data_IF_911498989854
#
_entry.id   IF_911498989854
#
_cell.length_a   1.000
_cell.length_b   1.000
_cell.length_c   1.000
_cell.angle_alpha   90.00
_cell.angle_beta   90.00
_cell.angle_gamma   90.00
#
_symmetry.space_group_name_H-M   'P 1'
#
loop_
_entity.id
_entity.type
_entity.pdbx_description
1 polymer ?
#
# COMPACT_ATOMS: atom_id res chain seq x y z
N UNK A 1 3.88 13.13 -8.49
CA UNK A 1 2.67 11.99 -7.94
C UNK A 1 2.92 12.04 -6.23
N UNK A 2 1.50 12.93 -5.91
CA UNK A 2 1.58 12.52 -4.61
C UNK A 2 1.18 11.17 -3.94
N UNK A 3 1.03 10.60 -2.53
CA UNK A 3 0.60 9.29 -2.42
C UNK A 3 -0.80 9.11 -2.43
N UNK A 4 -1.52 10.50 -2.33
CA UNK A 4 -3.21 10.32 -2.33
C UNK A 4 -3.42 10.05 -3.87
N UNK A 5 -2.76 10.56 -4.70
CA UNK A 5 -2.97 10.36 -6.10
C UNK A 5 -2.87 9.13 -6.59
N UNK A 6 -1.63 8.79 -5.92
CA UNK A 6 -0.98 7.18 -6.32
C UNK A 6 -2.20 6.35 -6.03
N UNK A 7 -2.85 6.32 -4.80
CA UNK A 7 -3.52 5.48 -4.28
C UNK A 7 -5.49 5.69 -4.83
N UNK A 8 -5.60 6.91 -5.39
CA UNK A 8 -6.71 6.93 -6.32
C UNK A 8 -6.25 6.57 -7.93
N UNK A 9 -4.81 6.55 -8.19
CA UNK A 9 -5.50 5.99 -9.58
C UNK A 9 -5.61 4.28 -9.53
N UNK A 10 -4.36 3.84 -8.04
CA UNK A 10 -3.96 2.69 -8.27
C UNK A 10 -4.41 1.92 -7.40
N UNK A 11 -6.01 2.11 -6.14
CA UNK A 11 -6.36 1.20 -5.08
C UNK A 11 -6.70 -0.04 -5.96
N UNK A 12 -6.39 -1.01 -5.33
CA UNK A 12 -6.06 -2.54 -5.12
C UNK A 12 -5.87 -3.06 -6.67
N UNK A 13 -4.56 -2.31 -7.21
CA UNK A 13 -3.63 -2.89 -8.27
C UNK A 13 -2.36 -3.91 -7.79
N UNK A 14 -2.18 -4.56 -8.17
CA UNK A 14 -0.66 -5.22 -7.81
C UNK A 14 0.32 -4.11 -8.00
N UNK A 15 1.35 -4.33 -6.60
CA UNK A 15 2.82 -3.47 -7.22
C UNK A 15 3.96 -4.65 -6.91
N UNK A 16 5.11 -3.95 -7.66
CA UNK A 16 6.43 -4.13 -7.29
C UNK A 16 6.92 -3.64 -6.20
N UNK A 17 7.52 -4.19 -4.98
CA UNK A 17 8.22 -2.98 -4.14
C UNK A 17 9.53 -3.37 -4.21
N UNK A 18 10.58 -2.56 -4.70
CA UNK A 18 12.27 -2.48 -4.68
C UNK A 18 12.23 -3.80 -5.91
N UNK A 19 11.56 -3.37 -6.86
CA UNK A 19 11.36 -4.84 -8.21
C UNK A 19 10.76 -5.90 -8.26
N UNK A 20 10.48 -6.28 -6.64
CA UNK A 20 10.27 -7.52 -6.55
C UNK A 20 8.84 -7.64 -6.45
N UNK A 21 8.12 -8.57 -6.90
CA UNK A 21 6.75 -9.29 -6.77
C UNK A 21 6.47 -10.01 -5.15
N UNK A 22 6.23 -9.38 -4.35
CA UNK A 22 6.11 -9.72 -3.23
C UNK A 22 4.39 -10.09 -2.33
N UNK A 23 3.78 -9.88 -3.34
CA UNK A 23 2.11 -10.61 -3.16
C UNK A 23 0.94 -8.41 -2.60
N UNK A 24 1.99 -8.15 -3.16
CA UNK A 24 1.80 -6.49 -2.17
C UNK A 24 0.68 -5.70 -3.21
N UNK A 25 -0.86 -5.35 -2.63
CA UNK A 25 -1.44 -4.54 -3.44
C UNK A 25 -1.66 -3.31 -2.74
N UNK A 26 -2.17 -1.55 -3.62
CA UNK A 26 -2.12 -0.70 -2.70
C UNK A 26 -3.48 -0.67 -2.29
N UNK A 27 -3.40 -0.68 -0.67
CA UNK A 27 -4.59 -0.51 0.77
C UNK A 27 -4.88 0.68 0.84
N UNK A 28 -4.02 1.27 1.04
CA UNK A 28 -4.57 2.63 1.40
C UNK A 28 -3.05 3.55 1.34
N UNK A 29 -2.98 4.74 2.31
CA UNK A 29 -2.04 5.86 1.89
C UNK A 29 -1.97 6.84 3.08
N UNK A 30 -0.84 6.96 3.68
CA UNK A 30 -1.00 7.81 4.87
C UNK A 30 0.07 9.33 4.52
N UNK A 31 -1.05 10.12 4.34
CA UNK A 31 -0.59 11.34 3.86
C UNK A 31 0.59 11.61 2.91
N UNK A 32 1.72 12.40 2.59
CA UNK A 32 2.88 12.12 1.76
C UNK A 32 3.89 11.31 2.17
N UNK A 33 3.63 10.24 3.33
CA UNK A 33 4.24 9.58 4.10
C UNK A 33 4.39 7.98 3.47
N UNK A 34 3.59 8.20 3.06
CA UNK A 34 3.56 6.32 3.16
C UNK A 34 2.62 5.83 1.75
N UNK A 35 2.45 5.17 1.20
CA UNK A 35 1.41 4.23 0.77
C UNK A 35 1.19 2.84 1.78
N UNK A 36 -0.24 2.61 1.97
CA UNK A 36 0.12 0.92 2.61
C UNK A 36 -0.16 0.01 1.66
N UNK A 37 0.42 -0.80 1.42
CA UNK A 37 0.66 -2.14 0.81
C UNK A 37 -0.51 -3.37 1.87
N UNK A 38 -1.42 -3.75 1.02
CA UNK A 38 -1.95 -5.13 1.46
C UNK A 38 -1.57 -6.46 1.22
N UNK A 39 -1.98 -7.05 2.07
CA UNK A 39 -1.40 -8.70 1.16
C UNK A 39 -2.63 -9.99 2.02
N UNK A 40 -2.85 -10.89 1.15
CA UNK A 40 -3.75 -11.76 1.26
C UNK A 40 -3.23 -12.60 2.38
N UNK A 41 -2.50 -12.37 3.16
CA UNK A 41 -1.84 -13.52 3.72
C UNK A 41 -0.83 -13.03 5.06
N UNK A 42 -0.66 -13.25 5.79
CA UNK A 42 0.12 -12.99 6.91
C UNK A 42 1.64 -12.80 6.93
N UNK A 43 2.39 -12.37 5.42
CA UNK A 43 3.69 -12.87 5.38
C UNK A 43 4.12 -10.67 5.69
N UNK A 44 2.95 -9.95 5.36
CA UNK A 44 3.30 -8.22 5.64
C UNK A 44 3.17 -8.15 7.04
N UNK A 45 3.81 -7.15 7.08
CA UNK A 45 4.05 -6.63 8.51
C UNK A 45 2.82 -6.24 9.04
N UNK A 46 2.69 -6.61 10.31
CA UNK A 46 1.06 -6.06 10.93
C UNK A 46 1.73 -4.65 11.92
N UNK A 47 0.36 -4.22 10.96
CA UNK A 47 0.19 -2.47 11.52
C UNK A 47 -0.57 -1.85 12.54
N UNK A 48 -0.13 -1.22 13.65
CA UNK A 48 -1.35 -0.73 14.48
C UNK A 48 -1.52 0.32 13.49
N UNK A 49 -2.79 0.50 13.79
CA UNK A 49 -3.87 1.49 13.22
C UNK A 49 -4.44 1.96 14.42
N UNK A 50 -4.15 3.77 14.06
CA UNK A 50 -4.84 4.45 14.93
C UNK A 50 -5.64 5.23 13.80
N UNK A 51 -6.38 5.92 14.22
CA UNK A 51 -7.47 6.79 13.63
C UNK A 51 -6.65 7.93 13.30
N UNK A 52 -5.83 8.18 13.84
CA UNK A 52 -4.97 9.38 14.13
C UNK A 52 -3.99 9.70 12.64
N UNK A 53 -3.56 8.19 12.21
CA UNK A 53 -2.23 7.78 11.35
C UNK A 53 -3.03 7.50 10.22
N UNK A 54 -4.06 7.05 9.72
CA UNK A 54 -4.69 6.12 8.60
C UNK A 54 -5.49 7.41 8.23
N UNK A 55 -5.30 8.34 6.85
CA UNK A 55 -6.32 9.12 6.31
C UNK A 55 -7.45 7.91 5.43
N UNK A 56 -6.99 6.55 4.64
CA UNK A 56 -7.48 6.11 4.10
C UNK A 56 -7.36 4.92 3.94
N UNK A 57 -8.04 3.62 3.82
CA UNK A 57 -7.54 2.39 3.47
C UNK A 57 -8.85 1.84 2.75
N UNK A 58 -8.70 1.50 1.53
CA UNK A 58 -9.87 1.21 0.42
C UNK A 58 -10.41 -0.27 0.27
N UNK A 59 -9.02 -1.03 1.15
CA UNK A 59 -9.66 -2.31 0.69
C UNK A 59 -8.85 -3.05 2.35
N UNK A 60 -9.79 -4.14 2.92
CA UNK A 60 -9.06 -5.12 3.67
C UNK A 60 -8.48 -6.22 3.48
N UNK A 61 -7.47 -6.14 3.90
CA UNK A 61 -6.47 -7.31 3.95
C UNK A 61 -6.40 -8.03 4.68
N UNK A 62 -5.77 -9.34 5.14
CA UNK A 62 -4.93 -10.32 6.05
C UNK A 62 -3.47 -9.51 6.86
N UNK A 63 -3.19 -9.13 6.25
CA UNK A 63 -2.00 -7.94 6.55
C UNK A 63 -1.48 -7.02 5.75
N UNK A 64 -0.86 -6.38 6.44
CA UNK A 64 -0.74 -4.38 5.90
C UNK A 64 0.80 -3.94 5.80
N UNK A 65 1.64 -3.43 5.00
CA UNK A 65 3.02 -3.03 5.35
C UNK A 65 3.09 -1.03 4.63
N UNK A 66 4.05 -0.62 5.45
CA UNK A 66 4.45 0.69 5.06
C UNK A 66 5.31 0.65 3.84
N UNK A 67 5.34 1.65 3.05
CA UNK A 67 6.09 1.80 1.87
C UNK A 67 6.69 3.31 1.14
N UNK A 68 7.39 3.47 1.05
CA UNK A 68 7.65 4.88 0.19
C UNK A 68 7.07 4.39 -1.17
N UNK A 69 6.57 5.95 -1.54
CA UNK A 69 6.29 5.39 -2.99
C UNK A 69 7.17 5.15 -3.74
N UNK A 70 8.42 5.78 -3.69
CA UNK A 70 9.20 5.96 -4.63
C UNK A 70 10.09 4.43 -5.38
N UNK A 71 9.55 3.37 -3.86
CA UNK A 71 10.25 2.00 -3.94
C UNK A 71 8.87 1.17 -4.91
N UNK A 72 7.95 1.75 -5.26
CA UNK A 72 6.93 1.08 -5.91
C UNK A 72 6.12 1.48 -7.51
N UNK A 73 6.04 0.13 -7.96
CA UNK A 73 5.98 0.07 -9.30
C UNK A 73 4.75 -0.72 -9.69
N UNK A 74 3.63 -0.32 -10.59
CA UNK A 74 2.62 -1.22 -10.91
C UNK A 74 2.61 -1.61 -11.54
N UNK A 75 2.49 -3.25 -11.39
CA UNK A 75 2.36 -4.33 -12.57
C UNK A 75 0.71 -3.79 -13.09
N UNK A 76 1.38 -3.71 -14.79
CA UNK A 76 0.04 -3.93 -15.62
C UNK A 76 0.02 -5.26 -16.49
N UNK A 77 -1.11 -5.13 -15.95
CA UNK A 77 -1.54 -6.75 -16.95
C UNK A 77 -2.34 -6.58 -18.22
#
# INVERSE_FOLDING_TARGET
>A
MTNEEFYNAHLGKRVLYKGKDIGAYVAGYIEDKYIILGFNDYTGCILYFTSKVYKTIGETYNSYRFAKLKYLEVIET
#
